data_IF_056922081604
#
_entry.id   IF_056922081604
#
_cell.length_a   1.000
_cell.length_b   1.000
_cell.length_c   1.000
_cell.angle_alpha   90.00
_cell.angle_beta   90.00
_cell.angle_gamma   90.00
#
_symmetry.space_group_name_H-M   'P 1'
#
loop_
_entity.id
_entity.type
_entity.pdbx_description
1 polymer ?
#
# COMPACT_ATOMS: atom_id res chain seq x y z
N UNK A 1 0.89 -0.71 -22.31
CA UNK A 1 1.27 -0.69 -21.88
C UNK A 1 2.31 -0.01 -22.00
N UNK A 2 2.15 -0.48 -22.06
CA UNK A 2 2.75 0.45 -22.00
C UNK A 2 3.92 0.02 -22.23
N UNK A 3 3.85 -0.05 -22.18
CA UNK A 3 4.53 -0.25 -21.52
C UNK A 3 6.24 -0.20 -20.94
N UNK A 4 6.86 -0.62 -21.62
CA UNK A 4 8.04 -0.94 -21.68
C UNK A 4 8.62 0.61 -21.08
N UNK A 5 8.16 1.81 -21.09
CA UNK A 5 8.00 2.99 -20.71
C UNK A 5 8.32 2.45 -19.28
N UNK A 6 7.35 1.94 -18.40
CA UNK A 6 7.78 1.68 -16.81
C UNK A 6 9.19 1.54 -16.43
N UNK A 7 9.89 0.75 -17.43
CA UNK A 7 11.52 0.30 -17.04
C UNK A 7 12.29 1.82 -17.40
N UNK A 8 12.09 2.71 -17.91
CA UNK A 8 12.93 3.78 -18.27
C UNK A 8 12.40 4.58 -16.98
N UNK A 9 11.46 4.61 -16.26
CA UNK A 9 10.90 5.31 -15.23
C UNK A 9 11.84 4.55 -13.87
N UNK A 10 12.27 3.94 -13.72
CA UNK A 10 13.26 3.30 -12.66
C UNK A 10 14.00 4.34 -12.13
N UNK A 11 13.67 5.15 -10.93
CA UNK A 11 14.27 5.40 -9.83
C UNK A 11 13.53 7.09 -10.03
N UNK A 12 12.55 7.35 -11.13
CA UNK A 12 11.19 8.41 -10.85
C UNK A 12 10.26 8.14 -10.43
N UNK A 13 9.33 9.14 -10.16
CA UNK A 13 8.39 9.16 -9.12
C UNK A 13 7.18 9.48 -10.73
N UNK A 14 6.00 9.31 -9.67
CA UNK A 14 4.85 9.40 -10.95
C UNK A 14 3.59 9.46 -9.60
N UNK A 15 2.85 10.77 -10.36
CA UNK A 15 2.17 11.66 -9.30
C UNK A 15 0.66 11.26 -9.64
N UNK A 16 0.21 10.76 -9.02
CA UNK A 16 -1.32 10.57 -9.23
C UNK A 16 -1.96 11.21 -8.40
N UNK A 17 -3.55 11.38 -9.03
CA UNK A 17 -4.49 12.42 -8.86
C UNK A 17 -5.62 11.80 -8.84
N UNK A 18 -6.41 12.43 -7.77
CA UNK A 18 -7.71 12.01 -7.79
C UNK A 18 -7.73 10.68 -6.83
N UNK A 19 -9.21 10.35 -6.48
CA UNK A 19 -9.43 9.30 -5.55
C UNK A 19 -9.01 7.86 -6.17
N UNK A 20 -10.12 8.19 -7.30
CA UNK A 20 -10.08 6.89 -8.01
C UNK A 20 -9.33 6.49 -8.80
N UNK A 21 -7.80 7.37 -9.37
CA UNK A 21 -6.80 7.05 -9.87
C UNK A 21 -6.04 6.87 -9.17
N UNK A 22 -6.13 6.82 -7.51
CA UNK A 22 -5.27 6.59 -6.58
C UNK A 22 -5.46 4.27 -6.56
N UNK A 23 -7.08 4.80 -6.16
CA UNK A 23 -7.90 3.20 -5.78
C UNK A 23 -7.54 2.34 -6.73
N UNK A 24 -7.48 3.17 -8.10
CA UNK A 24 -7.14 1.86 -9.37
C UNK A 24 -5.19 1.71 -9.49
N UNK A 25 -4.76 2.38 -9.11
CA UNK A 25 -3.58 1.88 -8.82
C UNK A 25 -3.18 1.29 -7.31
N UNK A 26 -3.46 1.27 -6.61
CA UNK A 26 -3.84 0.27 -5.53
C UNK A 26 -4.26 -1.09 -6.10
N UNK A 27 -5.24 -1.14 -6.60
CA UNK A 27 -5.88 -2.24 -6.86
C UNK A 27 -4.31 -2.89 -7.87
N UNK A 28 -4.15 -2.44 -9.00
CA UNK A 28 -3.31 -2.68 -9.99
C UNK A 28 -2.08 -3.06 -9.40
N UNK A 29 -1.35 -2.48 -8.63
CA UNK A 29 -0.51 -3.20 -7.53
C UNK A 29 -0.88 -4.43 -6.92
N UNK A 30 -1.87 -4.69 -5.99
CA UNK A 30 -2.30 -5.78 -5.52
C UNK A 30 -2.41 -6.63 -6.53
N UNK A 31 -3.02 -6.51 -7.58
CA UNK A 31 -3.37 -7.66 -8.50
C UNK A 31 -1.81 -7.75 -8.75
N UNK A 32 -0.80 -7.06 -9.15
CA UNK A 32 0.38 -7.50 -9.76
C UNK A 32 1.43 -7.98 -8.88
N UNK A 33 1.41 -8.21 -7.66
CA UNK A 33 2.30 -8.62 -6.53
C UNK A 33 2.59 -9.91 -6.63
N UNK A 34 3.22 -10.30 -6.13
CA UNK A 34 3.62 -11.94 -6.22
C UNK A 34 4.11 -12.38 -5.01
N UNK A 35 4.68 -11.65 -4.28
CA UNK A 35 5.43 -12.05 -2.90
C UNK A 35 4.61 -11.72 -2.13
N UNK A 36 4.34 -10.57 -1.88
CA UNK A 36 3.71 -9.71 -0.48
C UNK A 36 3.22 -7.96 -0.72
N UNK A 37 2.47 -7.63 0.04
CA UNK A 37 2.25 -6.99 0.15
C UNK A 37 1.95 -5.61 1.64
N UNK A 38 2.74 -5.01 1.96
CA UNK A 38 2.60 -4.59 3.27
C UNK A 38 1.58 -2.48 2.97
N UNK A 39 0.47 -2.80 3.73
CA UNK A 39 -0.63 -1.52 3.13
C UNK A 39 -1.36 -1.17 4.43
N UNK A 40 -0.89 0.60 4.64
CA UNK A 40 -1.20 1.27 5.66
C UNK A 40 -2.54 1.71 5.82
N UNK A 41 -3.34 2.15 5.53
CA UNK A 41 -4.79 3.11 5.49
C UNK A 41 -5.66 2.59 6.37
N UNK A 42 -6.76 3.64 6.44
CA UNK A 42 -7.94 3.66 7.42
C UNK A 42 -8.77 2.46 7.12
N UNK A 43 -9.22 2.07 8.08
CA UNK A 43 -10.45 0.78 8.21
C UNK A 43 -11.25 1.22 7.02
N UNK A 44 -11.66 2.48 6.57
CA UNK A 44 -13.22 2.50 5.62
C UNK A 44 -12.65 2.80 4.39
N UNK A 45 -11.26 2.56 4.25
CA UNK A 45 -10.86 2.02 2.92
C UNK A 45 -9.97 1.01 2.38
N UNK A 46 -10.03 0.80 3.97
CA UNK A 46 -9.34 -0.91 3.34
C UNK A 46 -10.86 -2.17 2.82
N UNK A 47 -11.82 -1.77 3.30
CA UNK A 47 -12.71 -2.67 3.06
C UNK A 47 -12.90 -2.76 1.22
N UNK A 48 -12.46 -1.94 0.64
CA UNK A 48 -12.78 -1.13 -0.57
C UNK A 48 -11.83 -2.39 -1.24
N UNK A 49 -10.67 -2.75 -0.31
CA UNK A 49 -8.84 -3.66 -1.33
C UNK A 49 -9.55 -4.99 -0.84
N UNK A 50 -10.43 -5.12 0.18
CA UNK A 50 -10.76 -6.57 1.05
C UNK A 50 -10.63 -7.45 -0.50
N UNK A 51 -11.43 -7.69 -1.43
CA UNK A 51 -11.42 -9.01 -2.44
C UNK A 51 -9.85 -9.04 -3.02
N UNK A 52 -9.25 -8.48 -2.85
CA UNK A 52 -7.79 -8.65 -3.64
C UNK A 52 -6.96 -9.16 -2.85
N UNK A 53 -6.94 -8.39 -1.13
CA UNK A 53 -5.97 -8.84 -0.23
C UNK A 53 -6.52 -10.45 0.18
N UNK A 54 -7.66 -10.24 0.13
CA UNK A 54 -8.06 -11.89 0.29
C UNK A 54 -7.52 -13.18 -0.90
N UNK A 55 -7.76 -12.40 -2.10
CA UNK A 55 -6.77 -13.21 -3.47
C UNK A 55 -5.25 -13.60 -3.19
N UNK A 56 -4.99 -12.80 -2.50
CA UNK A 56 -3.38 -12.61 -2.25
C UNK A 56 -2.98 -13.37 -1.19
N UNK A 57 -3.53 -13.52 0.01
CA UNK A 57 -3.59 -14.38 0.95
C UNK A 57 -3.99 -16.05 0.40
N UNK A 58 -5.43 -16.23 -0.28
CA UNK A 58 -5.38 -17.47 -0.69
C UNK A 58 -4.45 -18.12 -1.89
N UNK A 59 -3.45 -17.46 -2.52
CA UNK A 59 -2.53 -18.15 -3.28
C UNK A 59 -1.30 -17.91 -2.50
N UNK A 60 -1.04 -17.65 -1.38
CA UNK A 60 0.15 -17.78 -0.41
C UNK A 60 0.99 -16.73 -0.08
N UNK A 61 0.57 -15.59 -0.54
CA UNK A 61 1.24 -14.20 -0.15
C UNK A 61 1.22 -13.56 0.80
N UNK A 62 2.44 -12.87 1.20
CA UNK A 62 2.26 -12.66 2.63
C UNK A 62 1.66 -11.20 2.62
N UNK A 63 0.81 -10.74 3.31
CA UNK A 63 -0.15 -9.32 3.44
C UNK A 63 -0.04 -9.18 4.53
N UNK A 64 0.65 -7.78 5.23
CA UNK A 64 0.57 -6.88 6.22
C UNK A 64 -0.24 -5.89 6.31
N UNK A 65 -1.16 -5.81 7.31
CA UNK A 65 -1.83 -4.69 7.13
C UNK A 65 -1.55 -3.97 8.43
N UNK A 66 -1.50 -2.44 8.50
CA UNK A 66 -2.02 -1.55 9.51
C UNK A 66 -3.18 -0.49 9.15
N UNK A 67 -4.31 -0.88 10.18
CA UNK A 67 -5.34 0.14 9.80
C UNK A 67 -5.39 0.78 11.72
N UNK A 68 -6.34 1.39 11.67
CA UNK A 68 -7.00 2.29 12.86
C UNK A 68 -8.23 0.98 13.56
N UNK A 69 -8.80 -0.04 12.98
CA UNK A 69 -9.91 -0.89 13.61
C UNK A 69 -9.37 -2.20 13.59
N UNK A 70 -10.12 -2.87 14.14
CA UNK A 70 -9.74 -4.77 13.80
C UNK A 70 -10.72 -4.74 11.81
N UNK A 71 -9.77 -5.61 11.68
CA UNK A 71 -9.61 -5.90 10.20
C UNK A 71 -9.31 -7.53 10.49
N UNK A 72 -10.92 -8.16 9.70
CA UNK A 72 -10.61 -9.63 9.88
C UNK A 72 -10.32 -10.29 8.67
N UNK A 73 -9.58 -10.91 8.30
CA UNK A 73 -8.87 -11.54 7.24
C UNK A 73 -7.95 -12.32 7.13
N UNK A 74 -8.69 -13.80 7.30
CA UNK A 74 -7.85 -14.74 8.07
C UNK A 74 -6.35 -15.05 7.01
N UNK A 75 -5.37 -15.52 7.59
CA UNK A 75 -4.13 -14.93 6.97
C UNK A 75 -3.17 -14.21 6.85
N UNK A 76 -3.53 -12.92 7.30
CA UNK A 76 -2.93 -11.94 6.82
C UNK A 76 -2.30 -11.46 8.57
N UNK A 77 -1.71 -10.49 8.19
CA UNK A 77 -0.98 -10.23 9.51
C UNK A 77 -1.73 -8.55 9.74
N UNK A 78 -2.17 -8.40 10.94
CA UNK A 78 -3.09 -6.86 11.20
C UNK A 78 -2.76 -5.76 12.42
N UNK A 79 -2.00 -5.16 12.00
CA UNK A 79 -1.40 -4.15 13.09
C UNK A 79 -2.48 -3.22 13.35
N UNK A 80 -2.82 -2.79 14.40
CA UNK A 80 -3.54 -1.29 14.88
C UNK A 80 -2.83 -0.47 15.59
N UNK A 81 -3.11 0.99 14.77
CA UNK A 81 -2.24 2.07 15.05
C UNK A 81 -3.48 3.49 15.55
N UNK A 82 -3.61 4.08 15.78
CA UNK A 82 -4.44 5.10 16.14
C UNK A 82 -4.48 6.43 15.41
N UNK A 83 -4.24 6.64 14.31
CA UNK A 83 -4.52 7.94 13.48
C UNK A 83 -3.95 7.81 12.44
N UNK A 84 -4.22 7.16 11.23
CA UNK A 84 -3.52 7.32 10.22
C UNK A 84 -5.00 8.12 9.06
N UNK A 85 -5.76 8.62 9.35
CA UNK A 85 -6.88 9.22 8.67
C UNK A 85 -6.49 8.92 7.16
N UNK A 86 -6.06 10.03 6.62
CA UNK A 86 -6.31 9.82 5.54
C UNK A 86 -5.33 9.67 4.22
N UNK A 87 -4.00 9.10 4.93
CA UNK A 87 -2.83 8.47 4.76
C UNK A 87 -3.05 7.13 3.92
N UNK A 88 -2.13 6.96 3.05
CA UNK A 88 -2.61 5.46 2.37
C UNK A 88 -0.73 4.89 1.99
N UNK A 89 -0.44 4.01 2.27
CA UNK A 89 1.04 3.55 2.24
C UNK A 89 0.92 1.89 2.14
N UNK A 90 1.31 1.70 0.47
CA UNK A 90 1.78 0.47 -0.16
C UNK A 90 2.65 0.21 -0.51
N UNK A 91 3.38 -0.75 -0.29
CA UNK A 91 4.96 -1.52 -0.29
C UNK A 91 4.22 -2.70 -1.01
N UNK A 92 4.51 -2.84 -1.96
CA UNK A 92 4.35 -4.45 -3.00
C UNK A 92 5.35 -4.97 -3.39
N UNK A 93 6.03 -6.61 -2.97
CA UNK A 93 6.73 -7.22 -3.34
C UNK A 93 8.46 -6.69 -3.04
N UNK A 94 8.26 -5.59 -2.22
CA UNK A 94 9.41 -4.73 -1.71
C UNK A 94 10.28 -4.05 -2.62
N UNK A 95 9.28 -3.85 -3.71
CA UNK A 95 10.20 -3.27 -5.61
C UNK A 95 9.42 -1.90 -5.75
N UNK A 96 7.61 -2.06 -5.15
CA UNK A 96 6.96 -1.06 -5.54
C UNK A 96 6.66 -0.15 -4.22
N UNK A 97 6.02 1.56 -4.17
CA UNK A 97 5.83 2.12 -3.40
C UNK A 97 4.49 3.48 -3.68
N UNK A 98 3.69 3.02 -3.14
CA UNK A 98 2.80 4.13 -3.16
C UNK A 98 2.16 4.80 -1.97
N UNK A 99 2.31 6.27 -1.60
CA UNK A 99 2.05 6.96 -0.77
C UNK A 99 1.34 7.88 -1.19
N UNK A 100 0.57 8.53 -0.03
CA UNK A 100 -0.94 9.68 -0.13
C UNK A 100 -1.08 9.93 0.69
N UNK A 101 -2.24 11.04 0.31
CA UNK A 101 -3.39 11.15 1.68
C UNK A 101 -4.68 11.45 0.48
N UNK A 102 -5.42 10.68 0.71
CA UNK A 102 -6.65 10.88 -0.23
C UNK A 102 -7.68 11.77 0.95
N UNK A 103 -7.60 12.75 0.87
CA UNK A 103 -7.93 14.15 1.55
C UNK A 103 -9.58 14.28 1.13
N UNK A 104 -10.14 14.27 -0.21
CA UNK A 104 -11.30 14.63 -0.63
C UNK A 104 -10.91 14.07 -2.33
N UNK A 105 -12.25 14.02 -2.93
CA UNK A 105 -12.05 13.44 -4.42
C UNK A 105 -11.00 13.14 -5.21
N UNK A 106 -11.06 15.13 -5.46
CA UNK A 106 -10.21 15.51 -6.52
C UNK A 106 -9.41 16.10 -6.12
N UNK A 107 -8.93 16.40 -4.53
CA UNK A 107 -7.40 16.84 -4.18
C UNK A 107 -6.24 15.84 -3.87
N UNK A 108 -7.20 14.37 -3.69
CA UNK A 108 -6.43 13.14 -3.38
C UNK A 108 -5.19 13.14 -4.20
N UNK A 109 -3.90 13.17 -3.75
CA UNK A 109 -2.82 12.91 -4.16
C UNK A 109 -1.85 11.90 -3.82
N UNK A 110 -1.20 10.83 -4.73
CA UNK A 110 -0.29 10.02 -4.54
C UNK A 110 1.35 10.33 -5.31
N UNK A 111 1.92 9.50 -4.53
CA UNK A 111 3.20 9.28 -5.26
C UNK A 111 4.02 7.62 -5.30
N UNK A 112 4.20 7.53 -6.86
CA UNK A 112 3.96 6.21 -6.84
C UNK A 112 5.48 6.05 -7.32
N UNK A 113 6.69 4.66 -6.73
CA UNK A 113 7.62 4.64 -7.58
C UNK A 113 8.16 3.69 -7.52
N UNK A 114 9.66 3.31 -8.19
CA UNK A 114 10.20 1.86 -7.93
C UNK A 114 11.34 2.24 -7.58
N UNK A 115 11.49 3.27 -7.38
CA UNK A 115 12.98 3.80 -7.13
C UNK A 115 13.21 3.15 -5.79
N UNK A 116 14.47 2.57 -5.81
CA UNK A 116 15.48 1.84 -4.59
C UNK A 116 14.96 2.24 -3.34
N UNK A 117 15.69 3.39 -3.55
CA UNK A 117 16.11 4.29 -2.81
C UNK A 117 14.66 4.84 -1.50
N UNK A 118 13.61 5.16 -2.53
CA UNK A 118 12.68 5.16 -1.76
C UNK A 118 11.77 4.18 -1.26
N UNK A 119 11.97 3.24 -1.90
CA UNK A 119 11.35 2.08 -1.45
C UNK A 119 12.24 1.37 -0.13
N UNK A 120 13.10 1.38 0.08
CA UNK A 120 13.57 1.13 1.25
C UNK A 120 13.43 2.24 2.36
N UNK A 121 13.79 3.52 1.70
CA UNK A 121 13.33 4.67 2.79
C UNK A 121 11.46 4.24 4.00
N UNK A 122 10.85 3.67 3.21
CA UNK A 122 9.26 3.00 3.17
C UNK A 122 9.32 2.01 3.74
N UNK A 123 9.95 0.97 3.19
CA UNK A 123 10.41 0.04 4.16
C UNK A 123 10.65 -0.15 5.66
N UNK A 124 11.76 0.67 5.94
CA UNK A 124 12.13 1.07 7.46
C UNK A 124 11.21 1.90 7.77
N UNK A 125 10.19 2.55 7.49
CA UNK A 125 9.18 3.51 8.25
C UNK A 125 8.65 2.37 8.73
N UNK A 126 8.07 1.47 7.81
CA UNK A 126 7.05 0.80 8.28
C UNK A 126 7.54 -0.60 9.11
N UNK A 127 8.92 -1.11 8.82
CA UNK A 127 9.54 -1.65 9.69
C UNK A 127 9.34 -1.28 11.21
N UNK A 128 9.60 0.05 11.50
CA UNK A 128 10.23 0.92 12.77
C UNK A 128 8.51 1.08 13.28
N UNK A 129 7.29 0.95 12.38
CA UNK A 129 6.24 1.78 12.65
C UNK A 129 5.76 -0.02 13.77
N UNK A 130 5.67 -0.70 12.83
CA UNK A 130 5.41 -2.52 12.99
C UNK A 130 5.74 -2.51 14.78
N UNK A 131 7.29 -2.19 14.73
CA UNK A 131 8.22 -2.90 16.02
C UNK A 131 7.33 -1.99 16.87
N UNK A 132 7.07 -0.39 16.99
CA UNK A 132 6.59 0.15 18.09
C UNK A 132 5.27 -0.65 18.34
N UNK A 133 4.50 -0.55 17.01
CA UNK A 133 2.71 -0.98 17.46
C UNK A 133 3.31 -2.67 18.46
N UNK A 134 4.45 -3.33 18.39
CA UNK A 134 4.41 -4.72 18.93
C UNK A 134 4.74 -4.46 20.64
N UNK A 135 5.71 -3.39 20.54
CA UNK A 135 6.02 -2.98 21.82
C UNK A 135 4.84 -2.80 22.84
N UNK A 136 3.55 -2.44 22.49
CA UNK A 136 2.28 -2.01 23.08
C UNK A 136 1.44 -3.57 23.62
#
# INVERSE_FOLDING_TARGET
>A
AELPSKRKNEGGYLTIKGEEHICDKIIDMLLCAEERAYISVYNERLEMFREYLEKMVSEGKKVVIITNEPFDLQGATVYLTECKKEQIRLITDSKDVLTGAITNRYEATSLYSSNNNLVEVFKDALANEIQLLKMK
#
